data_IF_249757941725
#
_entry.id   IF_249757941725
#
_cell.length_a   1.000
_cell.length_b   1.000
_cell.length_c   1.000
_cell.angle_alpha   90.00
_cell.angle_beta   90.00
_cell.angle_gamma   90.00
#
_symmetry.space_group_name_H-M   'P 1'
#
loop_
_entity.id
_entity.type
_entity.pdbx_description
1 polymer ?
#
# COMPACT_ATOMS: atom_id res chain seq x y z
N UNK A 1 -13.35 10.27 -16.34
CA UNK A 1 -12.53 10.52 -15.86
C UNK A 1 -11.66 9.29 -15.09
N UNK A 2 -11.24 8.14 -15.95
CA UNK A 2 -10.85 7.09 -16.10
C UNK A 2 -9.47 6.87 -16.35
N UNK A 3 -8.80 8.44 -17.13
CA UNK A 3 -7.78 8.36 -18.09
C UNK A 3 -6.39 8.75 -16.86
N UNK A 4 -7.04 9.28 -15.74
CA UNK A 4 -5.91 10.06 -14.85
C UNK A 4 -5.22 8.51 -13.69
N UNK A 5 -6.27 7.43 -13.34
CA UNK A 5 -6.04 6.03 -12.57
C UNK A 5 -5.05 5.56 -13.27
N UNK A 6 -5.63 5.71 -14.70
CA UNK A 6 -4.74 4.53 -15.54
C UNK A 6 -3.11 4.81 -15.80
N UNK A 7 -3.41 5.81 -16.23
CA UNK A 7 -1.70 6.49 -16.13
C UNK A 7 -0.93 6.11 -15.31
N UNK A 8 -1.60 6.49 -13.83
CA UNK A 8 -0.42 5.93 -12.34
C UNK A 8 -0.36 4.85 -12.38
N UNK A 9 -1.44 4.20 -12.51
CA UNK A 9 -1.01 2.67 -12.57
C UNK A 9 0.06 1.97 -13.38
N UNK A 10 0.20 2.80 -14.59
CA UNK A 10 0.95 2.55 -15.80
C UNK A 10 2.50 2.73 -15.26
N UNK A 11 2.85 4.02 -14.63
CA UNK A 11 3.93 5.02 -13.96
C UNK A 11 4.22 4.02 -12.72
N UNK A 12 3.03 3.59 -12.01
CA UNK A 12 3.78 2.53 -10.98
C UNK A 12 4.12 1.44 -11.37
N UNK A 13 3.73 0.68 -12.42
CA UNK A 13 4.50 -0.42 -12.89
C UNK A 13 5.67 -0.17 -13.66
N UNK A 14 5.66 1.23 -14.22
CA UNK A 14 7.41 1.28 -14.82
C UNK A 14 8.50 1.53 -13.80
N UNK A 15 8.43 2.30 -12.76
CA UNK A 15 8.76 2.46 -11.63
C UNK A 15 9.21 1.33 -10.72
N UNK A 16 8.02 0.13 -10.33
CA UNK A 16 8.27 -1.03 -10.08
C UNK A 16 9.59 -1.88 -10.93
N UNK A 17 9.45 -1.76 -12.18
CA UNK A 17 9.94 -2.53 -13.05
C UNK A 17 11.42 -1.89 -13.25
N UNK A 18 11.52 -0.45 -12.96
CA UNK A 18 12.96 0.25 -12.98
C UNK A 18 13.51 -0.16 -11.46
N UNK A 19 12.72 -0.30 -10.57
CA UNK A 19 13.40 -1.05 -8.61
C UNK A 19 13.96 -2.34 -9.30
N UNK A 20 13.45 -3.29 -10.08
CA UNK A 20 13.95 -4.44 -10.45
C UNK A 20 12.45 -5.35 -9.72
N UNK A 21 11.46 -4.73 -9.31
CA UNK A 21 9.86 -5.75 -8.92
C UNK A 21 9.78 -6.41 -10.63
N UNK A 22 9.57 -7.77 -10.46
CA UNK A 22 9.19 -8.66 -11.45
C UNK A 22 7.80 -8.58 -11.36
N UNK A 23 7.06 -8.73 -12.72
CA UNK A 23 5.40 -8.92 -12.19
C UNK A 23 5.09 -10.32 -12.01
N UNK A 24 4.66 -10.62 -11.07
CA UNK A 24 4.25 -12.15 -10.38
C UNK A 24 3.20 -12.98 -10.97
N UNK A 25 2.42 -11.96 -11.26
CA UNK A 25 0.74 -12.47 -11.66
C UNK A 25 -0.15 -11.87 -11.44
N UNK A 26 -1.12 -12.10 -12.63
CA UNK A 26 -1.93 -11.18 -11.98
C UNK A 26 -3.45 -12.15 -12.18
N UNK A 27 -4.64 -11.36 -11.80
CA UNK A 27 -5.95 -12.90 -11.84
C UNK A 27 -7.08 -11.63 -12.27
N UNK A 28 -7.31 -11.60 -13.43
CA UNK A 28 -8.05 -10.54 -14.10
C UNK A 28 -9.39 -11.88 -14.63
N UNK A 29 -10.90 -11.46 -13.90
CA UNK A 29 -11.66 -12.47 -14.42
C UNK A 29 -12.05 -11.86 -15.74
N UNK A 30 -12.63 -12.88 -17.12
CA UNK A 30 -12.74 -12.73 -18.15
C UNK A 30 -13.74 -11.76 -18.25
N UNK A 31 -14.55 -11.45 -17.24
CA UNK A 31 -15.89 -9.80 -17.33
C UNK A 31 -15.61 -8.69 -16.31
N UNK A 32 -15.86 -7.85 -16.69
CA UNK A 32 -16.17 -6.94 -15.83
C UNK A 32 -15.07 -6.61 -14.44
N UNK A 33 -14.81 -6.02 -14.46
CA UNK A 33 -14.71 -5.05 -12.76
C UNK A 33 -13.23 -5.34 -12.32
N UNK A 34 -12.91 -6.65 -12.12
CA UNK A 34 -12.37 -7.09 -11.06
C UNK A 34 -10.65 -7.55 -11.62
N UNK A 35 -9.61 -7.14 -11.11
CA UNK A 35 -7.99 -7.28 -11.43
C UNK A 35 -7.36 -7.01 -10.28
N UNK A 36 -6.47 -7.95 -10.35
CA UNK A 36 -5.44 -7.78 -9.89
C UNK A 36 -4.11 -8.09 -10.00
N UNK A 37 -3.00 -6.95 -10.27
CA UNK A 37 -1.97 -6.89 -10.41
C UNK A 37 -0.39 -7.07 -9.52
N UNK A 38 0.14 -8.27 -9.22
CA UNK A 38 1.20 -8.53 -8.49
C UNK A 38 2.52 -7.98 -8.81
N UNK A 39 3.45 -7.16 -8.21
CA UNK A 39 4.91 -7.28 -8.50
C UNK A 39 5.56 -7.53 -7.01
N UNK A 40 6.78 -8.08 -7.46
CA UNK A 40 7.74 -8.96 -6.35
C UNK A 40 9.20 -7.93 -6.08
N UNK A 41 9.62 -7.93 -5.13
CA UNK A 41 11.37 -7.72 -5.67
C UNK A 41 11.70 -8.30 -4.15
N UNK A 42 12.34 -9.11 -3.99
CA UNK A 42 13.31 -9.82 -2.92
C UNK A 42 12.21 -10.65 -1.98
N UNK A 43 11.87 -10.12 -0.28
CA UNK A 43 10.99 -9.93 0.31
C UNK A 43 9.49 -9.02 -0.04
N UNK A 44 9.62 -8.10 -0.69
CA UNK A 44 8.72 -7.08 -0.52
C UNK A 44 7.67 -7.98 -1.98
N UNK A 45 6.37 -7.52 -1.72
CA UNK A 45 5.39 -7.14 -2.98
C UNK A 45 4.60 -6.60 -2.89
N UNK A 46 3.88 -5.66 -4.14
CA UNK A 46 3.13 -4.52 -4.55
C UNK A 46 2.09 -4.99 -5.39
N UNK A 47 1.22 -4.79 -4.80
CA UNK A 47 -0.05 -4.97 -5.90
C UNK A 47 -1.25 -4.05 -6.23
N UNK A 48 -1.73 -3.99 -7.09
CA UNK A 48 -2.88 -3.04 -7.64
C UNK A 48 -4.27 -3.50 -7.86
N UNK A 49 -4.58 -3.33 -6.89
CA UNK A 49 -6.45 -3.91 -7.00
C UNK A 49 -7.88 -3.38 -7.66
N UNK A 50 -7.79 -3.76 -8.54
CA UNK A 50 -9.09 -2.94 -9.52
C UNK A 50 -10.60 -3.84 -8.69
N UNK A 51 -11.62 -3.27 -7.44
CA UNK A 51 -12.53 -4.19 -7.62
C UNK A 51 -13.84 -3.40 -7.30
N UNK A 52 -14.95 -3.66 -8.81
CA UNK A 52 -15.81 -2.75 -9.02
C UNK A 52 -15.77 -1.58 -9.42
N UNK A 53 -14.50 -1.26 -9.79
CA UNK A 53 -14.21 0.20 -10.03
C UNK A 53 -13.22 1.07 -9.47
N UNK A 54 -13.41 0.72 -8.04
CA UNK A 54 -12.31 1.06 -7.41
C UNK A 54 -10.95 0.92 -7.05
N UNK A 55 -10.08 1.19 -7.18
CA UNK A 55 -8.18 0.99 -6.81
C UNK A 55 -7.95 1.32 -5.89
N UNK A 56 -7.10 0.51 -5.51
CA UNK A 56 -6.19 -0.02 -4.58
C UNK A 56 -5.10 -0.17 -4.94
N UNK A 57 -4.43 0.19 -4.00
CA UNK A 57 -2.60 0.32 -4.05
C UNK A 57 -1.86 0.19 -2.65
N UNK A 58 -1.69 -1.52 -2.27
CA UNK A 58 -1.05 -1.69 -1.04
C UNK A 58 0.19 -2.70 -1.95
N UNK A 59 1.15 -2.80 -0.15
CA UNK A 59 2.37 -2.94 -0.43
C UNK A 59 2.43 -4.03 0.84
N UNK A 60 3.38 -4.87 0.64
CA UNK A 60 3.61 -6.19 1.85
C UNK A 60 5.33 -6.29 1.98
N UNK A 61 5.67 -6.15 3.84
CA UNK A 61 7.06 -5.96 3.30
C UNK A 61 7.09 -8.21 3.70
N UNK A 62 6.33 -8.46 3.56
CA UNK A 62 6.93 -10.11 4.07
C UNK A 62 5.75 -11.07 2.74
N UNK A 63 6.33 -10.27 1.37
CA UNK A 63 6.11 -11.24 0.63
C UNK A 63 4.88 -11.88 -0.09
N UNK A 64 3.66 -10.73 0.28
CA UNK A 64 2.05 -10.51 0.07
C UNK A 64 1.76 -11.43 1.55
N UNK A 65 2.83 -12.12 2.65
CA UNK A 65 1.23 -12.37 3.85
C UNK A 65 0.59 -11.37 4.77
N UNK A 66 1.13 -10.12 4.50
CA UNK A 66 0.03 -8.86 4.96
C UNK A 66 0.20 -7.94 4.04
N UNK A 67 -1.18 -6.94 3.59
CA UNK A 67 -1.45 -5.72 2.64
C UNK A 67 -1.51 -4.37 3.19
N UNK A 68 -0.67 -3.80 3.28
CA UNK A 68 -0.90 -2.41 3.77
C UNK A 68 -1.08 -1.31 2.58
N UNK A 69 -2.38 -0.90 2.40
CA UNK A 69 -2.14 0.44 1.60
C UNK A 69 -1.25 1.99 1.76
N UNK A 70 -1.34 2.37 0.63
CA UNK A 70 0.19 3.43 0.52
C UNK A 70 0.09 4.55 1.89
N UNK A 71 -1.20 4.72 2.25
CA UNK A 71 -1.07 5.95 3.31
C UNK A 71 -0.39 5.14 4.84
N UNK A 72 -0.63 3.65 4.83
CA UNK A 72 -0.03 3.13 6.12
C UNK A 72 1.64 3.03 6.17
N UNK A 73 1.97 2.60 4.82
CA UNK A 73 3.14 2.74 4.43
C UNK A 73 4.11 4.46 4.32
N UNK A 74 3.66 5.07 4.20
CA UNK A 74 3.39 6.11 3.96
C UNK A 74 4.08 6.93 5.87
N UNK A 75 3.20 6.84 6.60
CA UNK A 75 2.62 6.66 8.05
C UNK A 75 3.70 6.20 8.69
N UNK A 76 4.35 4.81 8.05
CA UNK A 76 5.31 4.05 8.73
C UNK A 76 6.76 4.70 8.78
N UNK A 77 7.34 5.32 6.92
CA UNK A 77 8.46 5.73 6.18
C UNK A 77 8.18 7.54 7.10
N UNK A 78 7.28 8.56 7.42
CA UNK A 78 7.80 9.71 7.56
C UNK A 78 7.31 9.56 9.52
N UNK A 79 6.73 8.27 9.63
CA UNK A 79 6.16 8.74 11.41
C UNK A 79 5.07 9.69 11.58
N UNK A 80 4.83 10.04 10.62
CA UNK A 80 2.76 10.57 10.77
C UNK A 80 1.79 9.55 10.98
N UNK A 81 1.14 10.50 11.61
CA UNK A 81 -0.22 9.45 11.71
C UNK A 81 -0.82 9.43 10.34
N UNK A 82 -1.48 8.30 10.31
CA UNK A 82 -1.69 7.39 8.83
C UNK A 82 -3.53 9.03 8.82
N UNK A 83 -4.13 9.09 7.96
CA UNK A 83 -5.41 9.47 7.95
C UNK A 83 -6.19 8.30 8.23
N UNK A 84 -7.22 8.79 8.85
CA UNK A 84 -8.64 8.07 8.82
C UNK A 84 -9.34 7.34 7.93
N UNK A 85 -9.72 8.40 6.97
CA UNK A 85 -10.07 8.09 5.99
C UNK A 85 -8.75 7.42 4.39
N UNK A 86 -8.73 6.81 3.95
CA UNK A 86 -8.11 6.66 2.75
C UNK A 86 -7.72 8.21 1.76
N UNK A 87 -6.56 8.06 1.70
CA UNK A 87 -6.59 9.29 0.24
C UNK A 87 -6.86 8.72 -1.25
N UNK A 88 -7.20 9.67 -2.18
CA UNK A 88 -7.70 8.93 -3.63
C UNK A 88 -6.55 7.86 -3.82
N UNK A 89 -7.65 7.16 -4.49
CA UNK A 89 -6.47 6.35 -5.93
C UNK A 89 -5.35 6.58 -6.07
N UNK A 90 -5.51 7.76 -6.92
CA UNK A 90 -4.46 8.43 -7.39
C UNK A 90 -3.30 9.14 -6.65
N UNK A 91 -3.11 9.67 -4.97
CA UNK A 91 -2.40 9.79 -4.44
C UNK A 91 -2.08 8.53 -3.58
N UNK A 92 -2.80 7.69 -3.21
CA UNK A 92 -2.17 6.11 -3.08
C UNK A 92 -1.32 5.73 -3.98
N UNK A 93 -1.32 6.13 -5.64
CA UNK A 93 -0.56 5.56 -6.81
C UNK A 93 0.91 5.71 -6.44
N UNK A 94 0.50 7.62 -6.29
CA UNK A 94 1.48 8.31 -6.19
C UNK A 94 2.63 8.28 -5.05
N UNK A 95 2.30 8.05 -4.09
CA UNK A 95 3.12 7.54 -2.73
C UNK A 95 3.45 6.52 -2.85
N UNK A 96 3.41 5.42 -3.48
CA UNK A 96 3.91 4.19 -3.08
C UNK A 96 5.09 4.24 -4.45
N UNK A 97 4.83 5.31 -5.42
CA UNK A 97 5.61 5.69 -6.33
C UNK A 97 6.88 6.15 -5.97
N UNK A 98 6.54 7.40 -5.53
CA UNK A 98 7.89 8.55 -4.59
C UNK A 98 8.82 7.50 -3.61
N UNK A 99 8.38 6.41 -2.93
CA UNK A 99 8.77 5.92 -1.69
C UNK A 99 8.97 4.95 -1.71
N UNK A 100 8.81 4.20 -3.23
CA UNK A 100 9.17 2.89 -3.05
C UNK A 100 10.53 2.39 -2.81
N UNK A 101 11.68 3.13 -3.11
CA UNK A 101 13.08 2.94 -2.40
C UNK A 101 13.25 2.79 -1.08
N UNK A 102 12.56 3.83 -0.40
CA UNK A 102 12.75 3.65 1.05
C UNK A 102 11.81 2.82 1.36
N UNK A 103 10.51 2.75 1.39
CA UNK A 103 9.84 1.31 1.53
C UNK A 103 10.58 -0.32 1.23
N UNK A 104 11.44 -0.34 0.16
CA UNK A 104 12.06 -1.41 -0.30
C UNK A 104 13.24 -1.39 1.30
N UNK A 105 13.63 -0.52 1.09
CA UNK A 105 14.87 -0.49 1.83
C UNK A 105 14.55 -0.67 3.35
N UNK A 106 13.59 -0.22 4.22
CA UNK A 106 12.74 -0.38 5.23
C UNK A 106 12.17 -1.63 5.46
N UNK A 107 11.79 -2.37 4.66
CA UNK A 107 11.22 -3.80 4.22
C UNK A 107 12.73 -4.78 4.42
N UNK A 108 13.35 -4.37 3.91
CA UNK A 108 14.89 -5.40 3.68
C UNK A 108 15.06 -5.36 4.71
N UNK A 109 15.59 -4.36 5.75
CA UNK A 109 16.50 -3.98 6.76
C UNK A 109 15.85 -4.39 8.24
N UNK A 110 14.61 -4.43 8.11
CA UNK A 110 14.09 -4.98 9.05
C UNK A 110 12.26 -5.50 9.08
N UNK A 111 12.48 -6.58 8.12
CA UNK A 111 11.14 -6.82 7.73
C UNK A 111 9.86 -7.18 9.07
N UNK A 112 10.36 -7.90 10.31
CA UNK A 112 9.24 -7.90 11.59
C UNK A 112 9.08 -6.64 12.17
N UNK A 113 10.64 -5.54 12.13
CA UNK A 113 10.13 -4.54 12.76
C UNK A 113 9.31 -3.85 12.08
N UNK A 114 8.99 -3.21 10.62
CA UNK A 114 7.93 -2.71 9.45
C UNK A 114 7.15 -3.45 10.04
N UNK A 115 6.96 -4.61 9.76
CA UNK A 115 5.54 -5.63 9.87
C UNK A 115 4.65 -5.50 10.86
N UNK A 116 5.22 -4.87 12.67
CA UNK A 116 4.61 -4.79 13.34
C UNK A 116 4.15 -3.39 13.38
N UNK A 117 4.60 -2.57 13.31
CA UNK A 117 4.88 -0.86 12.80
C UNK A 117 3.38 -1.07 12.12
N UNK A 118 3.37 -1.64 10.53
CA UNK A 118 2.43 -1.40 9.79
C UNK A 118 1.03 -1.70 10.63
N UNK A 119 1.47 -3.05 11.40
CA UNK A 119 0.34 -3.96 11.72
C UNK A 119 -0.66 -2.82 12.65
N UNK A 120 0.44 -2.10 13.71
CA UNK A 120 0.25 -0.81 14.92
C UNK A 120 -0.85 0.19 14.06
N UNK A 121 -0.18 0.81 13.04
CA UNK A 121 -0.96 1.68 12.84
C UNK A 121 -2.20 1.72 12.01
N UNK A 122 -2.40 -0.02 11.40
CA UNK A 122 -3.51 -0.29 11.14
C UNK A 122 -4.76 -0.30 11.66
N UNK A 123 -4.04 -1.26 13.45
CA UNK A 123 -5.33 -1.01 14.24
C UNK A 123 -5.21 0.37 15.00
N UNK A 124 -4.52 1.19 14.86
CA UNK A 124 -4.87 2.68 15.56
C UNK A 124 -5.69 3.68 15.02
N UNK A 125 -5.58 3.58 12.95
CA UNK A 125 -6.37 3.91 12.27
C UNK A 125 -7.95 3.15 12.34
N UNK A 126 -8.25 2.15 12.12
CA UNK A 126 -9.30 1.33 12.84
C UNK A 126 -9.72 1.72 13.93
N UNK A 127 -9.21 2.22 14.90
CA UNK A 127 -9.79 2.24 16.29
C UNK A 127 -10.26 3.53 16.57
N UNK A 128 -9.58 4.61 15.91
CA UNK A 128 -10.20 6.38 15.32
C UNK A 128 -11.39 5.83 14.25
N UNK A 129 -11.37 5.04 13.55
CA UNK A 129 -12.70 5.66 12.43
C UNK A 129 -13.81 4.94 12.89
N UNK A 130 -14.29 4.20 14.48
CA UNK A 130 -14.93 3.35 14.96
C UNK A 130 -15.58 4.31 16.65
N UNK A 131 -14.56 5.23 16.25
CA UNK A 131 -15.00 6.45 17.60
C UNK A 131 -14.38 5.92 18.91
N UNK A 132 -13.34 4.57 18.80
CA UNK A 132 -12.40 3.99 20.55
C UNK A 132 -11.94 5.27 20.31
N UNK A 133 -11.50 6.28 20.36
CA UNK A 133 -10.98 7.40 21.59
C UNK A 133 -9.90 6.58 22.79
N UNK A 134 -8.79 6.13 22.31
CA UNK A 134 -7.30 5.27 22.78
C UNK A 134 -7.45 5.85 24.17
N UNK A 135 -8.55 6.40 25.10
CA UNK A 135 -8.45 7.18 26.23
C UNK A 135 -7.14 7.96 26.65
N UNK A 136 -6.74 8.76 26.93
CA UNK A 136 -5.97 9.78 27.61
C UNK A 136 -6.80 10.19 28.40
N UNK A 137 -6.53 9.21 29.28
CA UNK A 137 -7.03 9.42 31.14
C UNK A 137 -6.09 9.63 31.65
N UNK A 138 -5.47 10.83 31.50
CA UNK A 138 -5.57 11.86 32.51
C UNK A 138 -5.00 12.14 33.63
N UNK A 139 -4.21 12.92 33.78
CA UNK A 139 -3.59 13.16 35.21
C UNK A 139 -1.83 12.66 34.94
#
# INVERSE_FOLDING_TARGET
>A
MTDGIELAVEELGRELAAHGYEKTGGHGSKGFGDEVTCYSFMNVSVRVVRDRGQWFFEASPTNGADWFDADLWHACLTNEPAPVEPRSASIQAHLLTNELADLTETAQTSPMVTLERLRALRRARSRRRIGIDTGESGS
#
